data_IF_695069233835
#
_entry.id   IF_695069233835
#
_cell.length_a   1.000
_cell.length_b   1.000
_cell.length_c   1.000
_cell.angle_alpha   90.00
_cell.angle_beta   90.00
_cell.angle_gamma   90.00
#
_symmetry.space_group_name_H-M   'P 1'
#
loop_
_entity.id
_entity.type
_entity.pdbx_description
1 polymer ?
#
# COMPACT_ATOMS: atom_id res chain seq x y z
N UNK A 1 -1.35 -35.25 31.44
CA UNK A 1 -2.73 -34.60 29.90
C UNK A 1 -2.08 -33.58 30.03
N UNK A 2 -1.50 -33.05 29.80
CA UNK A 2 -1.50 -31.44 29.30
C UNK A 2 -2.16 -31.06 27.94
N UNK A 3 -2.64 -30.02 28.41
CA UNK A 3 -3.62 -29.67 27.60
C UNK A 3 -2.57 -28.86 26.38
N UNK A 4 -2.99 -29.25 25.24
CA UNK A 4 -2.02 -28.83 24.11
C UNK A 4 -2.21 -27.24 24.00
N UNK A 5 -1.28 -26.73 24.12
CA UNK A 5 -1.28 -24.86 24.35
C UNK A 5 -1.58 -24.99 22.65
N UNK A 6 -2.77 -24.70 22.22
CA UNK A 6 -3.43 -24.17 20.73
C UNK A 6 -2.46 -22.89 20.59
N UNK A 7 -1.02 -22.90 20.23
CA UNK A 7 -0.73 -21.40 19.58
C UNK A 7 -1.32 -21.06 18.79
N UNK A 8 -2.08 -20.03 18.78
CA UNK A 8 -2.94 -18.85 17.97
C UNK A 8 -2.03 -18.69 17.09
N UNK A 9 -2.54 -19.07 15.74
CA UNK A 9 -1.66 -18.63 14.72
C UNK A 9 -0.81 -17.46 14.63
N UNK A 10 0.42 -16.79 14.91
CA UNK A 10 0.99 -16.09 15.01
C UNK A 10 0.67 -14.74 13.95
N UNK A 11 -0.40 -13.54 13.88
CA UNK A 11 -0.86 -12.85 13.06
C UNK A 11 0.29 -12.00 13.04
N UNK A 12 1.46 -11.86 13.04
CA UNK A 12 2.28 -10.92 12.69
C UNK A 12 2.90 -10.30 11.51
N UNK A 13 2.45 -11.26 10.07
CA UNK A 13 2.53 -10.91 8.83
C UNK A 13 1.40 -10.50 8.84
N UNK A 14 0.32 -10.09 8.76
CA UNK A 14 -1.09 -9.75 8.32
C UNK A 14 -0.72 -8.47 8.53
N UNK A 15 -1.90 -7.77 7.30
CA UNK A 15 -1.74 -6.73 6.86
C UNK A 15 -2.25 -5.92 8.27
N UNK A 16 -2.38 -4.76 8.36
CA UNK A 16 -3.28 -3.79 9.01
C UNK A 16 -4.70 -3.52 8.66
N UNK A 17 -5.84 -3.76 9.37
CA UNK A 17 -6.99 -3.23 8.60
C UNK A 17 -6.81 -1.71 8.34
N UNK A 18 -8.17 -1.34 7.52
CA UNK A 18 -7.98 -0.34 6.77
C UNK A 18 -8.13 0.56 8.42
N UNK A 19 -8.92 1.15 9.19
CA UNK A 19 -8.83 1.82 10.08
C UNK A 19 -8.14 1.66 10.75
N UNK A 20 -7.05 0.72 10.95
CA UNK A 20 -5.50 1.00 12.19
C UNK A 20 -4.51 1.01 10.52
N UNK A 21 -4.72 1.67 9.47
CA UNK A 21 -4.04 2.25 8.56
C UNK A 21 -4.46 3.90 8.50
N UNK A 22 -5.67 4.11 8.74
CA UNK A 22 -5.96 5.02 8.94
C UNK A 22 -5.95 6.21 10.15
N UNK A 23 -5.44 5.41 11.32
CA UNK A 23 -5.16 5.80 13.17
C UNK A 23 -4.01 5.92 12.33
N UNK A 24 -3.19 4.87 12.26
CA UNK A 24 -1.48 5.43 11.84
C UNK A 24 -1.61 6.52 10.66
N UNK A 25 -1.87 6.59 9.85
CA UNK A 25 -1.61 8.02 9.09
C UNK A 25 -2.16 9.32 9.88
N UNK A 26 -2.95 9.35 10.51
CA UNK A 26 -3.25 10.41 11.12
C UNK A 26 -2.33 10.58 12.49
N UNK A 27 -2.08 9.52 12.96
CA UNK A 27 -0.49 9.64 13.92
C UNK A 27 0.04 10.61 13.41
N UNK A 28 0.59 10.10 12.36
CA UNK A 28 1.94 10.29 11.80
C UNK A 28 1.72 11.92 11.27
N UNK A 29 0.66 12.14 10.75
CA UNK A 29 0.22 13.24 10.25
C UNK A 29 0.14 14.32 11.92
N UNK A 30 -0.37 13.63 12.98
CA UNK A 30 0.27 14.65 14.38
C UNK A 30 1.43 14.55 14.76
N UNK A 31 2.15 13.89 14.54
CA UNK A 31 3.35 14.33 14.71
C UNK A 31 4.23 15.02 14.22
N UNK A 32 4.16 15.05 12.95
CA UNK A 32 4.52 16.28 11.54
C UNK A 32 4.36 17.38 12.28
N UNK A 33 3.02 17.62 12.27
CA UNK A 33 2.45 18.90 12.77
C UNK A 33 3.00 19.33 14.43
N UNK A 34 3.04 18.65 15.08
CA UNK A 34 3.64 18.68 16.26
C UNK A 34 5.18 19.04 16.17
N UNK A 35 6.11 18.69 15.66
CA UNK A 35 7.19 18.69 15.24
C UNK A 35 7.78 19.92 14.38
N UNK A 36 6.74 20.16 13.28
CA UNK A 36 6.72 21.52 12.88
C UNK A 36 6.16 22.50 14.09
N UNK A 37 5.52 22.49 14.58
CA UNK A 37 5.27 23.58 15.66
C UNK A 37 5.87 23.84 16.66
N UNK A 38 7.00 22.83 16.80
CA UNK A 38 7.81 22.79 17.82
C UNK A 38 9.07 23.82 17.46
N UNK A 39 9.10 23.91 16.06
CA UNK A 39 10.23 25.03 15.20
C UNK A 39 9.42 26.12 15.56
N UNK A 40 8.43 26.76 15.72
CA UNK A 40 8.01 28.05 15.55
C UNK A 40 8.00 28.52 17.05
N UNK A 41 8.57 27.91 18.26
CA UNK A 41 8.57 28.08 19.68
C UNK A 41 10.07 28.63 19.67
N UNK A 42 11.01 28.01 18.80
CA UNK A 42 12.17 28.32 19.20
C UNK A 42 13.13 29.27 18.39
N UNK A 43 13.42 30.36 18.96
CA UNK A 43 13.98 31.84 18.75
C UNK A 43 15.67 31.57 18.32
N UNK A 44 15.97 30.97 17.30
CA UNK A 44 16.93 31.07 17.02
C UNK A 44 17.66 32.55 16.24
N UNK A 45 19.24 32.59 16.69
CA UNK A 45 19.72 34.00 15.89
C UNK A 45 19.95 33.18 14.69
N UNK A 46 19.71 34.05 13.69
CA UNK A 46 20.54 33.94 12.30
C UNK A 46 19.93 33.19 11.40
N UNK A 47 18.41 32.85 11.76
CA UNK A 47 16.96 32.01 11.27
C UNK A 47 16.38 33.26 10.43
N UNK A 48 16.59 33.03 8.58
CA UNK A 48 15.63 34.00 8.25
C UNK A 48 14.46 33.51 7.64
N UNK A 49 13.61 33.87 9.17
CA UNK A 49 12.09 33.02 9.20
C UNK A 49 10.99 33.82 7.91
N UNK A 50 9.95 33.23 6.96
CA UNK A 50 8.89 33.70 6.53
C UNK A 50 7.96 33.54 7.10
N UNK A 51 7.77 34.29 8.00
CA UNK A 51 6.36 34.22 9.03
C UNK A 51 4.92 33.25 8.60
N UNK A 52 5.12 34.56 7.48
CA UNK A 52 3.83 34.45 6.44
C UNK A 52 3.84 33.05 5.83
N UNK A 53 4.90 32.56 4.86
CA UNK A 53 4.66 31.31 4.33
C UNK A 53 4.41 30.11 5.51
N UNK A 54 5.58 30.25 6.64
CA UNK A 54 5.25 29.50 7.56
C UNK A 54 3.81 28.87 8.51
N UNK A 55 3.05 30.00 8.17
CA UNK A 55 1.81 30.55 8.74
C UNK A 55 1.16 28.97 8.13
N UNK A 56 1.04 29.98 6.52
CA UNK A 56 0.47 29.17 5.24
C UNK A 56 0.52 27.65 5.20
N UNK A 57 1.81 27.50 5.57
CA UNK A 57 2.30 26.01 5.79
C UNK A 57 1.31 25.41 6.97
N UNK A 58 1.61 26.28 7.78
CA UNK A 58 0.84 25.90 9.44
C UNK A 58 -0.93 25.09 9.00
N UNK A 59 -1.11 26.02 8.21
CA UNK A 59 -2.84 26.16 7.66
C UNK A 59 -3.10 24.85 6.60
N UNK A 60 -2.45 24.44 5.97
CA UNK A 60 -2.48 23.16 4.97
C UNK A 60 -1.84 22.00 6.26
N UNK A 61 -1.10 22.07 6.54
CA UNK A 61 -0.29 20.92 7.50
C UNK A 61 -2.12 20.46 8.24
N UNK A 62 -2.85 21.68 9.19
CA UNK A 62 -4.02 21.85 10.22
C UNK A 62 -5.16 20.86 9.02
N UNK A 63 -4.58 21.46 8.09
CA UNK A 63 -5.89 21.03 7.56
C UNK A 63 -5.86 19.17 6.54
N UNK A 64 -4.56 18.90 6.22
CA UNK A 64 -4.61 17.89 6.02
C UNK A 64 -4.59 16.77 7.74
N UNK A 65 -4.32 17.02 8.77
CA UNK A 65 -5.07 16.95 9.80
C UNK A 65 -6.55 16.35 9.59
N UNK A 66 -7.08 17.69 9.74
CA UNK A 66 -8.43 17.03 9.54
C UNK A 66 -8.73 16.56 8.46
N UNK A 67 -8.29 16.35 7.39
CA UNK A 67 -8.58 15.58 6.54
C UNK A 67 -8.37 13.90 6.54
N UNK A 68 -7.00 13.53 7.22
CA UNK A 68 -6.71 12.24 7.99
C UNK A 68 -7.83 12.31 9.10
N UNK A 69 -8.40 13.14 10.56
CA UNK A 69 -9.37 12.36 11.04
C UNK A 69 -10.51 12.47 10.71
N UNK A 70 -11.47 13.13 9.60
CA UNK A 70 -12.70 12.71 8.76
C UNK A 70 -12.70 11.33 8.11
N UNK A 71 -10.81 10.79 7.87
CA UNK A 71 -11.12 9.44 6.88
C UNK A 71 -11.17 7.88 7.96
N UNK A 72 -10.58 8.52 9.31
CA UNK A 72 -10.72 7.67 10.35
C UNK A 72 -11.95 7.17 10.81
N UNK A 73 -12.85 8.28 10.73
CA UNK A 73 -14.61 8.49 11.13
C UNK A 73 -15.31 8.08 10.15
N UNK A 74 -14.89 8.18 8.81
CA UNK A 74 -15.52 7.48 7.69
C UNK A 74 -15.41 6.05 7.52
N UNK A 75 -14.21 5.27 7.97
CA UNK A 75 -13.73 4.16 7.88
C UNK A 75 -14.16 3.25 8.95
N UNK A 76 -14.59 4.14 10.47
CA UNK A 76 -15.32 3.56 11.48
C UNK A 76 -17.01 3.35 11.75
N UNK A 77 -17.79 3.88 10.33
CA UNK A 77 -18.52 3.81 10.09
C UNK A 77 -19.52 5.25 10.09
N UNK A 78 -18.89 6.22 10.56
CA UNK A 78 -19.57 7.67 10.41
C UNK A 78 -20.14 8.12 9.14
N UNK A 79 -21.18 8.30 9.10
CA UNK A 79 -21.95 8.79 8.05
C UNK A 79 -21.88 10.56 8.04
N UNK A 80 -21.82 11.42 6.52
CA UNK A 80 -21.79 12.38 6.22
C UNK A 80 -22.44 13.70 7.05
N UNK A 81 -23.79 13.22 7.63
CA UNK A 81 -24.02 13.74 8.78
C UNK A 81 -23.77 14.22 9.93
N UNK A 82 -23.32 12.68 10.89
CA UNK A 82 -22.15 12.62 11.92
C UNK A 82 -21.40 13.77 11.62
N UNK A 83 -20.21 13.33 11.06
CA UNK A 83 -19.10 14.36 10.27
C UNK A 83 -19.81 16.11 9.96
N UNK A 84 -20.71 16.35 9.40
CA UNK A 84 -21.85 17.18 9.64
C UNK A 84 -21.87 18.19 10.62
N UNK A 85 -21.80 17.54 11.85
CA UNK A 85 -23.19 18.10 12.88
C UNK A 85 -21.98 18.31 13.67
N UNK A 86 -20.43 17.15 13.45
CA UNK A 86 -19.36 17.42 14.45
C UNK A 86 -18.84 18.96 14.07
N UNK A 87 -18.85 19.28 13.10
CA UNK A 87 -17.94 20.21 12.23
C UNK A 87 -18.86 21.69 12.33
N UNK A 88 -20.07 21.68 12.82
CA UNK A 88 -21.48 22.45 12.60
C UNK A 88 -21.59 22.65 11.48
N UNK A 89 -21.96 22.39 10.44
CA UNK A 89 -22.32 22.30 9.11
C UNK A 89 -22.81 21.36 8.21
N UNK A 90 -23.35 21.37 7.17
CA UNK A 90 -24.85 20.70 6.36
C UNK A 90 -23.87 19.07 6.01
N UNK A 91 -24.71 18.25 6.10
CA UNK A 91 -24.41 17.26 4.94
C UNK A 91 -23.61 16.71 3.82
N UNK A 92 -24.74 18.36 3.17
CA UNK A 92 -24.36 18.76 1.85
C UNK A 92 -23.19 19.26 1.90
N UNK A 93 -22.34 20.35 2.96
CA UNK A 93 -21.53 20.91 2.43
C UNK A 93 -20.21 19.95 3.43
N UNK A 94 -20.27 19.03 4.11
CA UNK A 94 -19.22 18.23 4.80
C UNK A 94 -18.65 17.13 3.48
N UNK A 95 -19.93 16.66 2.93
CA UNK A 95 -19.65 16.00 1.54
C UNK A 95 -18.90 16.40 0.05
N UNK A 96 -19.55 17.45 -0.31
CA UNK A 96 -18.72 18.33 -0.67
C UNK A 96 -17.45 18.94 -0.64
N UNK A 97 -17.07 18.74 0.99
CA UNK A 97 -15.99 19.18 1.47
C UNK A 97 -15.18 17.97 1.16
N UNK A 98 -15.02 16.78 1.57
CA UNK A 98 -13.99 15.72 2.09
C UNK A 98 -14.30 14.63 1.14
N UNK A 99 -14.86 14.57 0.01
CA UNK A 99 -15.16 13.93 -0.97
C UNK A 99 -14.47 13.37 -2.14
N UNK A 100 -13.52 13.89 -2.07
CA UNK A 100 -12.41 13.94 -2.65
C UNK A 100 -11.28 13.39 -2.40
N UNK A 101 -11.07 13.63 -1.24
CA UNK A 101 -10.18 13.17 0.07
C UNK A 101 -10.43 11.35 0.48
N UNK A 102 -11.77 11.02 0.96
CA UNK A 102 -12.49 10.02 0.88
C UNK A 102 -12.15 9.13 -0.57
N UNK A 103 -12.90 9.37 -1.37
CA UNK A 103 -12.12 9.14 -2.80
C UNK A 103 -10.84 8.56 -2.67
N UNK A 104 -9.92 9.57 -2.70
CA UNK A 104 -8.59 9.16 -2.93
C UNK A 104 -8.03 7.90 -2.36
N UNK A 105 -8.91 7.96 -0.80
CA UNK A 105 -8.26 6.88 0.09
C UNK A 105 -8.84 5.72 -0.17
N UNK A 106 -9.65 5.25 -0.81
CA UNK A 106 -10.78 4.20 -0.98
C UNK A 106 -9.86 3.85 -2.17
N UNK A 107 -9.77 4.69 -3.42
CA UNK A 107 -8.48 4.31 -4.26
C UNK A 107 -7.24 3.63 -3.98
N UNK A 108 -6.42 4.34 -2.65
CA UNK A 108 -5.08 3.88 -2.70
C UNK A 108 -5.25 2.73 -1.50
N UNK A 109 -6.46 3.06 -1.15
CA UNK A 109 -6.62 1.09 -0.42
C UNK A 109 -7.23 -0.16 -1.11
N UNK A 110 -7.61 0.34 -2.08
CA UNK A 110 -7.82 -0.72 -3.16
C UNK A 110 -6.33 -1.00 -4.32
N UNK A 111 -5.34 0.15 -4.43
CA UNK A 111 -4.62 -0.01 -5.51
C UNK A 111 -3.49 0.80 -4.80
N UNK A 112 -2.67 0.08 -3.38
CA UNK A 112 -1.63 1.14 -3.00
C UNK A 112 -0.18 1.91 -3.57
N UNK A 113 0.18 1.11 -4.67
CA UNK A 113 1.06 0.58 -5.61
C UNK A 113 -0.04 1.05 -6.82
N UNK A 114 1.22 2.08 -7.64
CA UNK A 114 0.89 2.33 -8.82
C UNK A 114 2.24 2.90 -9.40
N UNK A 115 2.01 2.64 -10.73
CA UNK A 115 3.33 3.02 -11.27
C UNK A 115 2.86 3.69 -12.89
N UNK A 116 3.12 5.34 -12.86
CA UNK A 116 2.71 5.94 -13.23
C UNK A 116 3.62 6.59 -14.61
N UNK A 117 3.51 6.70 -15.70
CA UNK A 117 4.66 7.42 -16.84
C UNK A 117 4.60 8.96 -16.52
N UNK A 118 5.21 9.92 -16.11
CA UNK A 118 5.63 11.14 -16.13
C UNK A 118 6.26 11.51 -17.27
N UNK A 119 5.96 12.40 -17.95
CA UNK A 119 7.05 13.42 -18.78
C UNK A 119 8.00 14.20 -17.94
N UNK A 120 9.11 13.63 -18.02
CA UNK A 120 10.07 14.77 -17.06
C UNK A 120 11.15 15.52 -18.19
N UNK A 121 11.61 16.32 -17.64
CA UNK A 121 12.93 16.86 -18.83
C UNK A 121 13.90 15.88 -18.87
N UNK A 122 13.86 15.20 -20.10
CA UNK A 122 14.88 14.33 -20.80
C UNK A 122 14.15 12.86 -21.11
N UNK A 123 12.71 13.31 -20.81
CA UNK A 123 11.71 11.88 -21.92
C UNK A 123 10.77 11.45 -20.94
N UNK A 124 9.93 10.41 -21.14
CA UNK A 124 8.80 9.41 -20.54
C UNK A 124 9.77 8.57 -19.44
N UNK A 125 9.27 8.90 -18.00
CA UNK A 125 9.83 8.50 -16.67
C UNK A 125 9.07 7.45 -16.16
N UNK A 126 9.09 5.91 -15.97
CA UNK A 126 8.01 5.64 -14.83
C UNK A 126 8.60 5.60 -13.49
N UNK A 127 7.38 5.87 -12.45
CA UNK A 127 7.78 6.38 -11.79
C UNK A 127 6.54 5.44 -10.44
N UNK A 128 6.78 4.37 -10.49
CA UNK A 128 6.22 3.51 -8.85
C UNK A 128 6.46 4.67 -7.86
N UNK A 129 4.97 4.92 -7.36
CA UNK A 129 4.96 5.24 -5.76
C UNK A 129 3.75 4.17 -5.49
N UNK A 130 3.93 4.54 -4.00
CA UNK A 130 2.72 4.54 -2.74
C UNK A 130 1.64 5.56 -2.99
N UNK A 131 0.52 5.07 -3.29
CA UNK A 131 -0.54 6.06 -3.35
C UNK A 131 -0.85 6.78 -1.79
N UNK A 132 -0.78 5.36 -0.63
CA UNK A 132 -1.07 5.76 1.02
C UNK A 132 -0.53 6.71 1.10
N UNK A 133 -1.23 7.69 2.36
CA UNK A 133 -0.78 8.46 2.95
C UNK A 133 0.93 8.12 4.13
N UNK A 134 1.50 9.25 3.53
CA UNK A 134 2.22 9.32 4.71
C UNK A 134 2.83 8.18 5.87
N UNK A 135 3.43 7.41 6.34
CA UNK A 135 3.73 6.93 7.66
C UNK A 135 2.80 5.54 7.11
N UNK A 136 2.17 4.89 6.00
CA UNK A 136 1.35 3.64 5.92
C UNK A 136 2.25 2.61 5.03
N UNK A 137 3.10 3.22 4.38
CA UNK A 137 3.85 2.26 3.52
C UNK A 137 5.04 1.45 4.23
N UNK A 138 5.35 1.95 5.34
CA UNK A 138 6.13 0.66 5.75
C UNK A 138 5.50 0.65 7.80
N UNK A 139 4.24 -0.07 7.53
CA UNK A 139 3.35 0.05 8.50
C UNK A 139 4.04 0.00 10.36
N UNK A 140 4.72 -1.02 10.13
CA UNK A 140 5.72 -1.02 11.15
C UNK A 140 6.66 -0.67 11.78
N UNK A 141 7.28 -0.31 10.83
CA UNK A 141 8.39 0.83 11.51
C UNK A 141 7.60 2.41 11.49
N UNK A 142 6.83 2.48 11.14
CA UNK A 142 6.46 3.84 11.39
C UNK A 142 5.37 3.88 12.67
N UNK A 143 4.75 2.71 13.26
CA UNK A 143 4.09 2.76 14.52
C UNK A 143 5.50 2.25 15.60
N UNK A 144 6.23 1.81 15.40
CA UNK A 144 7.70 1.46 16.28
C UNK A 144 8.42 2.65 16.43
N UNK A 145 8.05 3.57 15.24
CA UNK A 145 8.85 5.23 15.36
C UNK A 145 7.87 6.19 16.08
N UNK A 146 6.63 5.83 15.85
CA UNK A 146 5.56 6.73 16.65
C UNK A 146 5.66 6.83 18.07
N UNK A 147 5.38 5.13 18.58
CA UNK A 147 5.74 4.99 19.97
C UNK A 147 6.82 5.31 20.61
N UNK A 148 8.07 5.66 20.29
CA UNK A 148 9.39 6.25 20.56
C UNK A 148 9.33 7.30 20.97
N UNK A 149 8.87 8.31 19.74
CA UNK A 149 8.42 9.47 19.64
C UNK A 149 6.96 9.91 21.30
N UNK A 150 6.10 9.23 20.99
CA UNK A 150 5.13 9.18 21.99
C UNK A 150 5.70 8.89 23.66
N UNK A 151 6.43 8.16 23.35
CA UNK A 151 7.01 7.85 24.90
C UNK A 151 8.33 9.12 25.35
N UNK A 152 9.16 9.44 24.29
CA UNK A 152 9.80 10.16 24.67
C UNK A 152 9.20 11.81 24.84
N UNK A 153 8.07 11.90 24.15
CA UNK A 153 7.47 13.41 24.73
C UNK A 153 6.31 13.36 26.35
N UNK A 154 6.00 12.11 26.44
CA UNK A 154 5.52 11.71 27.24
C UNK A 154 6.28 12.14 29.22
N UNK A 155 7.17 11.28 28.58
CA UNK A 155 8.68 10.94 29.51
C UNK A 155 8.79 12.77 30.01
N UNK A 156 9.03 13.39 28.97
CA UNK A 156 9.76 14.97 28.76
C UNK A 156 8.46 15.72 29.61
N UNK A 157 6.90 15.44 29.47
CA UNK A 157 5.68 16.22 30.11
C UNK A 157 5.59 15.50 31.61
N UNK A 158 6.36 14.33 32.17
CA UNK A 158 5.88 13.69 33.38
C UNK A 158 4.50 12.69 32.88
N UNK A 159 4.42 12.25 31.76
CA UNK A 159 3.07 11.62 32.06
C UNK A 159 3.38 10.08 31.50
N UNK A 160 2.85 9.52 32.91
CA UNK A 160 2.97 7.79 32.37
C UNK A 160 1.93 7.46 31.22
N UNK A 161 2.44 6.78 30.28
CA UNK A 161 2.08 5.66 28.87
C UNK A 161 2.35 4.76 29.26
N UNK A 162 1.15 3.68 28.14
CA UNK A 162 1.69 2.43 27.97
C UNK A 162 3.05 2.35 27.25
N UNK A 163 3.80 1.28 27.33
CA UNK A 163 4.77 0.51 26.25
C UNK A 163 5.04 0.64 24.72
N UNK A 164 3.51 0.40 24.23
CA UNK A 164 3.28 0.87 23.08
C UNK A 164 1.86 1.56 22.18
N UNK A 165 2.07 3.12 23.08
CA UNK A 165 1.15 3.82 22.59
C UNK A 165 0.15 3.71 21.55
N UNK A 166 0.81 3.78 20.18
CA UNK A 166 0.38 3.29 18.81
C UNK A 166 0.44 1.96 18.51
N UNK A 167 1.16 1.39 18.46
CA UNK A 167 1.24 -0.14 17.84
C UNK A 167 0.45 -1.25 18.33
N UNK A 168 0.36 -0.76 20.10
CA UNK A 168 -0.09 -1.88 20.86
C UNK A 168 -2.13 -1.58 20.25
N UNK A 169 -2.71 0.03 19.85
CA UNK A 169 -3.91 -0.04 19.59
C UNK A 169 -3.66 -1.02 17.98
N UNK A 170 -3.09 -0.91 17.09
CA UNK A 170 -3.13 -0.93 15.36
C UNK A 170 -3.71 -2.61 15.33
N UNK A 171 -4.94 -3.08 14.96
CA UNK A 171 -5.35 -3.76 14.53
C UNK A 171 -5.15 -4.67 13.25
N UNK A 172 -4.81 -6.26 13.09
CA UNK A 172 -4.60 -6.60 11.71
C UNK A 172 -5.76 -7.36 11.34
N UNK A 173 -5.52 -7.60 9.98
CA UNK A 173 -7.03 -8.48 9.44
C UNK A 173 -6.51 -10.19 9.89
N UNK A 174 -7.78 -10.71 10.34
CA UNK A 174 -7.44 -11.60 10.33
C UNK A 174 -7.68 -12.62 8.87
N UNK A 175 -7.01 -14.11 8.56
CA UNK A 175 -7.25 -14.61 7.50
C UNK A 175 -8.28 -14.45 6.74
N UNK A 176 -9.26 -14.57 7.60
CA UNK A 176 -10.76 -14.57 6.10
C UNK A 176 -11.01 -12.81 5.39
N UNK A 177 -10.82 -12.02 6.32
CA UNK A 177 -11.19 -10.43 6.48
C UNK A 177 -9.89 -10.43 5.34
N UNK A 178 -8.69 -10.75 5.14
CA UNK A 178 -7.47 -10.84 4.44
C UNK A 178 -7.94 -11.48 2.99
N UNK A 179 -8.24 -12.85 3.23
CA UNK A 179 -8.52 -13.45 1.59
C UNK A 179 -9.84 -12.59 0.85
N UNK A 180 -10.80 -12.01 1.80
CA UNK A 180 -12.01 -11.08 0.87
C UNK A 180 -11.14 -9.99 0.15
N UNK A 181 -10.12 -9.31 0.80
CA UNK A 181 -10.00 -8.07 0.44
C UNK A 181 -8.70 -8.29 -0.52
N UNK A 182 -7.81 -9.84 -0.78
CA UNK A 182 -6.80 -10.24 -1.82
C UNK A 182 -7.85 -10.40 -2.94
N UNK A 183 -9.32 -11.46 -2.99
CA UNK A 183 -9.87 -11.43 -4.04
C UNK A 183 -10.49 -9.85 -4.96
N UNK A 184 -10.58 -8.74 -3.89
CA UNK A 184 -11.06 -7.48 -4.67
C UNK A 184 -9.79 -7.17 -5.24
N UNK A 185 -8.50 -7.75 -4.85
CA UNK A 185 -7.67 -7.01 -5.37
C UNK A 185 -7.15 -7.74 -6.77
N UNK A 186 -7.33 -9.11 -6.43
CA UNK A 186 -7.38 -10.25 -7.90
C UNK A 186 -8.27 -9.53 -8.77
N UNK A 187 -9.80 -9.20 -8.89
CA UNK A 187 -10.74 -8.50 -9.84
C UNK A 187 -9.62 -7.44 -10.08
N UNK A 188 -9.24 -6.51 -9.19
CA UNK A 188 -9.16 -5.29 -9.93
C UNK A 188 -7.55 -5.44 -11.13
N UNK A 189 -6.90 -6.41 -10.30
CA UNK A 189 -5.84 -6.62 -11.20
C UNK A 189 -6.24 -7.32 -12.49
N UNK A 190 -7.28 -8.35 -12.62
CA UNK A 190 -7.93 -8.80 -13.60
C UNK A 190 -8.72 -7.74 -14.93
N UNK A 191 -9.21 -6.94 -13.74
CA UNK A 191 -9.63 -5.79 -14.84
C UNK A 191 -8.79 -4.60 -15.47
N UNK A 192 -7.81 -4.66 -14.87
CA UNK A 192 -6.54 -3.85 -15.51
C UNK A 192 -5.72 -4.17 -16.38
N UNK A 193 -5.64 -5.60 -16.80
CA UNK A 193 -4.83 -6.76 -17.17
C UNK A 193 -5.76 -7.54 -18.27
N UNK A 194 -5.67 -7.39 -19.39
CA UNK A 194 -6.04 -8.17 -20.33
C UNK A 194 -5.61 -9.78 -20.43
N UNK A 195 -4.67 -9.66 -19.98
CA UNK A 195 -3.37 -10.83 -19.81
C UNK A 195 -2.34 -10.23 -18.52
N UNK A 196 -2.80 -10.61 -17.35
CA UNK A 196 -1.82 -10.02 -16.21
C UNK A 196 -0.77 -11.23 -16.14
N UNK A 197 -0.13 -10.10 -15.56
CA UNK A 197 1.68 -10.53 -15.22
C UNK A 197 2.07 -11.78 -14.55
N UNK A 198 2.45 -12.71 -14.97
CA UNK A 198 2.48 -14.04 -14.12
C UNK A 198 2.99 -13.65 -12.47
N UNK A 199 4.00 -12.88 -12.91
CA UNK A 199 4.75 -12.97 -11.29
C UNK A 199 3.44 -11.55 -10.12
N UNK A 200 2.86 -11.26 -10.63
CA UNK A 200 1.52 -10.36 -9.68
C UNK A 200 0.49 -12.10 -9.55
N UNK A 201 0.14 -12.80 -10.70
CA UNK A 201 -0.71 -13.42 -10.48
C UNK A 201 -0.17 -14.83 -9.05
N UNK A 202 1.32 -15.28 -9.51
CA UNK A 202 1.79 -15.64 -8.57
C UNK A 202 1.77 -15.11 -6.95
N UNK A 203 1.83 -14.29 -6.79
CA UNK A 203 2.02 -13.98 -5.45
C UNK A 203 0.82 -13.69 -4.47
N UNK A 204 0.23 -13.79 -5.44
CA UNK A 204 -1.89 -13.31 -5.32
C UNK A 204 -1.90 -14.76 -3.99
N UNK A 205 -1.53 -15.85 -5.33
CA UNK A 205 -1.86 -17.29 -5.17
C UNK A 205 -1.17 -17.79 -3.93
N UNK A 206 0.22 -17.37 -3.81
CA UNK A 206 0.90 -17.85 -2.55
C UNK A 206 0.57 -17.51 -0.98
N UNK A 207 0.06 -16.02 -1.85
CA UNK A 207 -0.84 -15.06 -0.31
C UNK A 207 -2.27 -16.05 0.14
N UNK A 208 -2.71 -16.34 -1.15
CA UNK A 208 -4.23 -16.79 -0.90
C UNK A 208 -3.88 -18.36 -0.29
N UNK A 209 -2.81 -19.03 -0.58
CA UNK A 209 -2.79 -20.45 0.46
C UNK A 209 -2.39 -20.49 1.78
N UNK A 210 -1.19 -19.17 1.85
CA UNK A 210 -0.78 -19.01 3.11
C UNK A 210 -2.68 -18.65 4.19
N UNK A 211 -3.01 -17.95 3.50
CA UNK A 211 -4.17 -17.49 4.04
C UNK A 211 -5.45 -18.47 4.63
N UNK A 212 -5.65 -19.91 3.75
CA UNK A 212 -6.40 -20.49 3.36
C UNK A 212 -6.04 -21.62 4.26
N UNK A 213 -4.52 -21.85 4.81
CA UNK A 213 -4.29 -23.04 5.39
C UNK A 213 -4.31 -22.31 7.23
N UNK A 214 -4.16 -20.83 7.17
CA UNK A 214 -4.53 -20.39 8.59
C UNK A 214 -6.10 -20.26 8.82
N UNK A 215 -6.73 -20.18 7.76
CA UNK A 215 -8.66 -20.65 7.94
C UNK A 215 -8.78 -22.21 8.14
N UNK A 216 -8.24 -22.77 7.52
CA UNK A 216 -8.22 -24.21 8.62
C UNK A 216 -7.20 -24.49 9.13
N UNK A 217 -6.59 -23.99 9.90
CA UNK A 217 -6.10 -24.40 11.23
C UNK A 217 -6.96 -23.67 12.60
N UNK A 218 -7.82 -22.53 12.39
CA UNK A 218 -9.11 -22.09 13.29
C UNK A 218 -10.25 -22.73 13.12
N UNK A 219 -10.24 -23.45 11.75
CA UNK A 219 -11.67 -24.05 11.86
C UNK A 219 -11.52 -25.63 12.20
N UNK A 220 -12.84 -26.21 11.67
CA UNK A 220 -13.01 -27.72 12.16
C UNK A 220 -14.35 -28.36 10.87
N UNK A 221 -13.79 -29.72 11.06
CA UNK A 221 -14.65 -30.46 10.49
C UNK A 221 -14.19 -30.55 8.80
N UNK A 222 -15.87 -29.92 8.10
CA UNK A 222 -15.80 -29.79 6.43
C UNK A 222 -15.06 -28.70 6.19
N UNK A 223 -15.35 -27.45 6.94
CA UNK A 223 -14.64 -25.84 6.69
C UNK A 223 -13.60 -25.98 6.26
N UNK A 224 -12.46 -27.13 7.02
CA UNK A 224 -11.61 -27.30 7.74
C UNK A 224 -10.65 -27.86 6.43
N UNK A 225 -11.54 -29.10 6.00
CA UNK A 225 -10.80 -29.85 5.11
C UNK A 225 -10.67 -29.23 3.32
N UNK A 226 -11.97 -28.25 3.40
CA UNK A 226 -12.26 -27.60 1.93
C UNK A 226 -11.73 -26.35 2.16
N UNK A 227 -11.16 -26.05 2.98
CA UNK A 227 -10.27 -24.74 2.98
C UNK A 227 -8.67 -25.35 2.50
N UNK A 228 -8.05 -26.70 3.37
CA UNK A 228 -6.93 -27.37 2.99
C UNK A 228 -6.99 -27.75 1.53
N UNK A 229 -7.95 -27.98 0.69
CA UNK A 229 -8.04 -28.38 -0.46
C UNK A 229 -7.49 -27.32 -1.77
N UNK A 230 -8.12 -26.45 -1.10
CA UNK A 230 -8.43 -24.79 -2.02
C UNK A 230 -6.67 -24.76 -1.81
N UNK A 231 -6.55 -24.63 -0.64
CA UNK A 231 -4.75 -24.00 -0.15
C UNK A 231 -3.44 -24.64 -0.79
N UNK A 232 -4.08 -26.18 -1.55
CA UNK A 232 -3.54 -27.40 -2.21
C UNK A 232 -3.39 -26.45 -3.42
N UNK A 233 -4.79 -26.55 -4.38
CA UNK A 233 -5.11 -25.84 -5.38
C UNK A 233 -4.64 -24.56 -5.34
N UNK A 234 -4.46 -23.61 -4.83
CA UNK A 234 -3.80 -22.06 -4.32
C UNK A 234 -2.37 -22.21 -4.82
N UNK A 235 -2.12 -23.17 -4.05
CA UNK A 235 -0.38 -23.49 -4.33
C UNK A 235 0.30 -23.82 -6.19
N UNK A 236 -0.73 -24.80 -6.44
CA UNK A 236 -0.53 -25.50 -7.36
C UNK A 236 -0.29 -24.18 -8.64
N UNK A 237 -1.98 -23.18 -8.99
CA UNK A 237 -1.75 -22.22 -9.51
C UNK A 237 -0.59 -21.14 -9.49
N UNK A 238 -0.15 -21.04 -8.15
CA UNK A 238 0.87 -20.08 -7.74
C UNK A 238 2.12 -20.91 -8.64
N UNK A 239 2.48 -22.01 -8.36
CA UNK A 239 3.72 -23.33 -9.07
C UNK A 239 3.24 -22.50 -10.43
N UNK A 240 2.42 -22.46 -10.99
CA UNK A 240 2.33 -22.66 -12.97
C UNK A 240 2.60 -21.08 -13.14
N UNK A 241 1.90 -20.33 -12.38
CA UNK A 241 2.30 -18.57 -12.51
C UNK A 241 3.87 -18.64 -12.38
N UNK A 242 4.48 -18.75 -11.41
CA UNK A 242 6.04 -18.94 -11.35
C UNK A 242 6.80 -19.57 -12.57
N UNK A 243 6.56 -20.86 -12.55
CA UNK A 243 7.12 -21.20 -14.04
C UNK A 243 7.52 -20.31 -15.63
N UNK A 244 5.84 -19.82 -15.17
CA UNK A 244 5.49 -18.45 -16.68
C UNK A 244 6.26 -17.61 -16.61
N UNK A 245 6.19 -17.04 -15.59
CA UNK A 245 7.13 -15.92 -14.98
C UNK A 245 8.90 -16.10 -15.43
N UNK A 246 9.29 -17.20 -14.97
CA UNK A 246 10.34 -17.62 -15.11
C UNK A 246 10.94 -18.02 -16.32
N UNK A 247 9.82 -19.06 -17.10
CA UNK A 247 9.80 -18.96 -18.47
C UNK A 247 9.97 -17.30 -19.27
N UNK A 248 9.40 -16.73 -19.13
CA UNK A 248 9.17 -15.18 -19.73
C UNK A 248 10.15 -14.43 -19.57
N UNK A 249 10.90 -14.59 -18.14
CA UNK A 249 12.42 -14.37 -17.78
C UNK A 249 13.37 -14.57 -18.53
N UNK A 250 13.47 -15.87 -18.74
CA UNK A 250 14.44 -16.52 -19.51
C UNK A 250 14.60 -16.20 -21.38
N UNK A 251 13.45 -15.80 -21.42
CA UNK A 251 12.91 -15.22 -23.31
C UNK A 251 13.87 -13.91 -23.27
N UNK A 252 13.12 -12.99 -22.27
CA UNK A 252 13.53 -11.75 -22.22
C UNK A 252 15.23 -11.76 -22.33
N UNK A 253 15.56 -11.94 -21.09
CA UNK A 253 17.51 -12.25 -21.23
C UNK A 253 18.35 -12.42 -22.57
N UNK A 254 17.94 -13.11 -23.47
CA UNK A 254 17.98 -13.93 -24.32
C UNK A 254 17.65 -12.99 -25.84
N UNK A 255 16.38 -11.99 -25.44
CA UNK A 255 16.26 -11.19 -26.86
C UNK A 255 16.97 -9.33 -26.39
N UNK A 256 17.15 -9.44 -28.25
CA UNK A 256 17.26 -7.69 -27.91
C UNK A 256 16.23 -6.95 -27.65
N UNK A 257 16.47 -5.72 -27.56
CA UNK A 257 15.27 -4.85 -26.84
C UNK A 257 14.02 -4.86 -27.85
N UNK A 258 15.02 -4.86 -28.97
CA UNK A 258 13.72 -4.65 -30.52
C UNK A 258 12.58 -6.07 -30.30
N UNK A 259 13.75 -6.87 -30.11
CA UNK A 259 12.96 -8.55 -30.41
C UNK A 259 11.98 -8.99 -29.31
N UNK A 260 11.99 -7.96 -28.11
CA UNK A 260 11.55 -8.29 -26.87
C UNK A 260 10.42 -7.68 -27.03
N UNK A 261 10.51 -6.51 -27.83
CA UNK A 261 9.19 -5.11 -27.62
C UNK A 261 8.02 -5.93 -28.60
N UNK A 262 8.63 -6.78 -30.34
CA UNK A 262 7.70 -7.18 -31.25
C UNK A 262 7.34 -8.54 -30.61
N UNK A 263 7.92 -9.26 -29.60
CA UNK A 263 7.50 -10.80 -28.93
C UNK A 263 6.44 -9.78 -28.10
N UNK A 264 6.45 -9.28 -27.19
CA UNK A 264 5.57 -8.33 -26.47
C UNK A 264 4.26 -7.72 -27.00
N UNK A 265 4.59 -7.01 -28.02
CA UNK A 265 3.12 -6.79 -28.98
C UNK A 265 2.45 -8.01 -29.44
N UNK A 266 3.02 -9.17 -30.30
CA UNK A 266 2.71 -10.25 -30.29
C UNK A 266 2.07 -10.35 -29.47
N UNK A 267 2.79 -10.80 -28.31
CA UNK A 267 2.01 -12.02 -27.22
C UNK A 267 0.54 -10.54 -26.27
N UNK A 268 0.46 -9.68 -26.74
CA UNK A 268 -0.30 -8.69 -25.57
C UNK A 268 -0.77 -7.30 -26.90
N UNK A 269 -1.15 -7.84 -27.57
CA UNK A 269 -1.48 -7.39 -29.19
C UNK A 269 -2.87 -5.77 -28.95
N UNK A 270 -2.59 -4.64 -28.54
CA UNK A 270 -3.51 -3.86 -28.93
C UNK A 270 -4.22 -3.33 -27.74
N UNK A 271 -3.97 -3.55 -26.33
CA UNK A 271 -4.73 -2.81 -25.56
C UNK A 271 -3.67 -3.02 -24.17
N UNK A 272 -2.40 -1.91 -24.51
CA UNK A 272 -1.84 -1.23 -24.01
C UNK A 272 -2.75 -0.44 -22.74
N UNK A 273 -2.50 -0.79 -21.52
CA UNK A 273 -2.15 0.02 -20.59
C UNK A 273 -3.20 1.41 -20.45
N UNK A 274 -4.40 1.43 -20.70
CA UNK A 274 -4.78 2.46 -21.07
C UNK A 274 -4.45 3.70 -22.06
N UNK A 275 -4.66 5.10 -21.82
CA UNK A 275 -5.00 5.98 -23.24
C UNK A 275 -4.23 6.42 -24.05
N UNK A 276 -2.65 6.04 -23.59
CA UNK A 276 -1.39 7.03 -23.57
C UNK A 276 -0.26 5.50 -23.29
N UNK A 277 0.37 4.58 -24.21
CA UNK A 277 1.53 4.64 -24.19
C UNK A 277 2.32 3.93 -25.55
N UNK A 278 3.26 4.40 -26.38
CA UNK A 278 3.72 3.89 -27.09
C UNK A 278 5.75 3.42 -26.57
N UNK A 279 6.26 2.47 -26.87
CA UNK A 279 7.15 2.43 -26.51
C UNK A 279 8.03 2.85 -27.60
N UNK A 280 8.48 4.30 -27.47
CA UNK A 280 9.78 4.65 -28.49
C UNK A 280 11.05 4.58 -27.82
N UNK A 281 11.36 4.07 -26.80
CA UNK A 281 12.71 4.52 -26.07
C UNK A 281 13.21 2.89 -25.34
N UNK A 282 13.26 1.57 -26.06
CA UNK A 282 13.61 0.57 -25.61
C UNK A 282 15.26 0.30 -26.81
N UNK A 283 15.21 1.33 -26.85
CA UNK A 283 16.43 1.80 -28.12
C UNK A 283 18.10 1.71 -27.44
N UNK A 284 17.82 0.70 -25.92
CA UNK A 284 19.56 0.97 -25.66
C UNK A 284 19.83 -0.51 -24.98
N UNK A 285 20.63 -0.60 -24.97
CA UNK A 285 21.35 -1.90 -24.26
C UNK A 285 21.36 -1.94 -22.55
N UNK A 286 20.47 -2.91 -22.35
CA UNK A 286 19.75 -3.01 -20.66
C UNK A 286 18.58 -1.86 -20.70
N UNK A 287 17.58 -1.99 -21.07
CA UNK A 287 16.54 -1.55 -20.97
C UNK A 287 15.50 -2.63 -20.01
N UNK A 288 14.50 -2.14 -19.12
CA UNK A 288 13.66 -2.57 -18.19
C UNK A 288 12.28 -2.71 -18.78
N UNK A 289 11.88 -4.15 -18.75
CA UNK A 289 10.46 -3.98 -18.80
C UNK A 289 9.84 -4.45 -17.33
N UNK A 290 9.07 -3.51 -17.34
CA UNK A 290 8.22 -3.37 -15.98
C UNK A 290 6.85 -4.05 -15.98
N UNK A 291 6.08 -4.63 -17.01
CA UNK A 291 5.25 -6.25 -17.43
C UNK A 291 5.64 -7.20 -16.76
N UNK A 292 6.83 -7.85 -17.48
CA UNK A 292 7.64 -8.86 -17.48
C UNK A 292 8.65 -9.00 -16.07
N UNK A 293 8.53 -7.91 -15.56
CA UNK A 293 9.78 -7.76 -14.25
C UNK A 293 11.26 -8.07 -14.50
N UNK A 294 11.99 -7.54 -15.71
CA UNK A 294 13.06 -8.26 -16.20
C UNK A 294 13.94 -6.97 -17.11
N UNK A 295 15.68 -7.57 -16.64
CA UNK A 295 15.93 -6.66 -17.83
C UNK A 295 16.05 -7.14 -19.19
N UNK A 296 16.32 -6.75 -20.22
CA UNK A 296 16.33 -6.92 -21.51
C UNK A 296 17.64 -6.70 -22.02
N UNK A 297 17.80 -8.27 -22.32
CA UNK A 297 19.50 -8.74 -23.29
C UNK A 297 20.37 -9.37 -22.24
N UNK A 298 21.52 -9.52 -22.01
CA UNK A 298 22.79 -10.57 -21.73
C UNK A 298 23.66 -9.50 -21.09
N UNK A 299 23.81 -9.81 -19.90
CA UNK A 299 24.73 -9.13 -19.30
C UNK A 299 26.41 -9.44 -19.65
N UNK A 300 26.51 -8.12 -20.33
CA UNK A 300 27.90 -7.58 -20.71
C UNK A 300 28.43 -7.16 -19.78
N UNK A 301 29.54 -8.21 -19.10
CA UNK A 301 30.61 -8.32 -18.22
C UNK A 301 31.34 -6.98 -18.15
N UNK A 302 31.01 -6.72 -17.67
CA UNK A 302 31.55 -4.98 -17.79
C UNK A 302 33.17 -5.33 -17.38
N UNK A 303 33.99 -5.07 -18.61
CA UNK A 303 35.37 -5.13 -18.32
C UNK A 303 35.88 -3.43 -18.40
#
# INVERSE_FOLDING_TARGET
MSMEDKTEPTYEDAPYTELALAQLALAATAQELADFLMEFVVVWRGWHRRPVEDAARFVRRAQEFLDRAVIVEKVSGASWEDIGDTLEITRQSAHAKFRQVAEEWEAAVKRPIVTDEIYGIGGLQTRTYNRMPAGTATPDETAAYLDKWAIAHAQADGRDIEERPVSGGLVRMDALTELLTLHNRTAAVLDEFAAPPPHLLAEIYEREAVLLDRVAAGGSGRSARDAKKRAAEARERAATHRAQDAHTKSIAETQTPDQHAIEHERRWPKEIWGPYRVFPDLATARDWCAHCNVWIGTETSRS
#
